data_IF_569229212562
#
_entry.id   IF_569229212562
#
_cell.length_a   1.000
_cell.length_b   1.000
_cell.length_c   1.000
_cell.angle_alpha   90.00
_cell.angle_beta   90.00
_cell.angle_gamma   90.00
#
_symmetry.space_group_name_H-M   'P 1'
#
loop_
_entity.id
_entity.type
_entity.pdbx_description
1 polymer ?
#
# COMPACT_ATOMS: atom_id res chain seq x y z
N UNK A 1 -18.90 -32.92 39.76
CA UNK A 1 -18.22 -31.85 39.63
C UNK A 1 -16.93 -32.13 38.72
N UNK A 2 -17.14 -31.49 37.51
CA UNK A 2 -16.29 -31.43 36.19
C UNK A 2 -16.52 -30.25 35.86
N UNK A 3 -15.38 -29.58 35.32
CA UNK A 3 -14.72 -28.26 35.27
C UNK A 3 -15.93 -28.08 33.81
N UNK A 4 -16.78 -26.78 34.15
CA UNK A 4 -17.15 -25.79 32.93
C UNK A 4 -15.89 -24.92 32.73
N UNK A 5 -15.51 -25.54 30.94
CA UNK A 5 -14.34 -24.90 30.38
C UNK A 5 -15.09 -23.98 29.61
N UNK A 6 -15.31 -22.50 29.60
CA UNK A 6 -16.05 -21.74 28.61
C UNK A 6 -14.93 -21.38 27.65
N UNK A 7 -15.38 -22.17 26.40
CA UNK A 7 -14.70 -21.66 25.27
C UNK A 7 -14.46 -20.80 24.99
N UNK A 8 -13.19 -20.20 24.91
CA UNK A 8 -12.32 -18.82 24.25
C UNK A 8 -13.18 -18.48 22.68
N UNK A 9 -14.80 -17.36 23.17
CA UNK A 9 -15.54 -17.08 22.01
C UNK A 9 -14.30 -16.33 21.31
N UNK A 10 -13.82 -16.89 19.99
CA UNK A 10 -12.96 -16.55 18.42
C UNK A 10 -13.90 -15.06 18.86
N UNK A 11 -12.68 -14.37 18.88
CA UNK A 11 -13.73 -12.98 18.52
C UNK A 11 -13.75 -12.51 16.94
N UNK A 12 -14.64 -12.26 16.28
CA UNK A 12 -14.60 -12.62 14.86
C UNK A 12 -12.96 -11.42 14.78
N UNK A 13 -12.79 -11.92 13.56
CA UNK A 13 -11.36 -11.12 13.06
C UNK A 13 -11.65 -9.92 12.64
N UNK A 14 -11.11 -9.36 14.65
CA UNK A 14 -11.52 -7.78 14.22
C UNK A 14 -11.31 -6.98 12.85
N UNK A 15 -12.39 -6.58 12.54
CA UNK A 15 -13.06 -6.24 10.63
C UNK A 15 -11.87 -5.16 10.67
N UNK A 16 -10.85 -5.24 9.57
CA UNK A 16 -9.80 -4.08 9.90
C UNK A 16 -10.48 -3.25 8.92
N UNK A 17 -10.52 -2.14 9.23
CA UNK A 17 -11.08 -0.98 9.13
C UNK A 17 -10.14 -0.41 8.10
N UNK A 18 -10.12 -0.14 7.13
CA UNK A 18 -9.60 0.46 6.07
C UNK A 18 -9.44 1.92 5.86
N UNK A 19 -7.82 2.88 5.97
CA UNK A 19 -7.97 4.13 5.55
C UNK A 19 -8.77 4.26 4.19
N UNK A 20 -9.94 4.74 4.00
CA UNK A 20 -10.71 5.03 2.79
C UNK A 20 -9.86 6.47 2.03
N UNK A 21 -8.28 6.79 1.97
CA UNK A 21 -7.35 7.94 1.68
C UNK A 21 -7.99 8.15 -0.22
N UNK A 22 -8.74 9.38 0.11
CA UNK A 22 -8.73 9.85 -1.56
C UNK A 22 -7.50 9.52 -2.28
N UNK A 23 -7.96 9.53 -3.64
CA UNK A 23 -6.65 8.99 -4.20
C UNK A 23 -5.47 10.30 -4.05
N UNK A 24 -6.04 11.69 -4.45
CA UNK A 24 -4.74 12.48 -4.20
C UNK A 24 -4.00 12.40 -2.74
N UNK A 25 -4.51 11.56 -1.73
CA UNK A 25 -3.76 11.82 -0.19
C UNK A 25 -2.53 10.47 -0.54
N UNK A 26 -3.17 9.42 -1.38
CA UNK A 26 -2.24 8.36 -1.66
C UNK A 26 -1.12 8.80 -2.45
N UNK A 27 -1.55 9.40 -3.66
CA UNK A 27 -0.31 10.54 -4.26
C UNK A 27 0.60 11.15 -3.16
N UNK A 28 0.27 11.90 -2.87
CA UNK A 28 1.11 12.22 -1.11
C UNK A 28 1.65 11.61 -0.51
N UNK A 29 1.13 10.78 -0.33
CA UNK A 29 1.76 9.63 0.61
C UNK A 29 2.91 8.56 -0.25
N UNK A 30 2.35 8.40 -1.25
CA UNK A 30 3.68 7.53 -2.68
C UNK A 30 4.75 9.04 -2.60
N UNK A 31 4.43 9.95 -3.25
CA UNK A 31 5.65 11.10 -2.62
C UNK A 31 6.21 11.06 -1.89
N UNK A 32 5.75 11.48 -0.75
CA UNK A 32 6.55 11.06 1.01
C UNK A 32 7.10 9.63 0.95
N UNK A 33 7.17 8.41 0.58
CA UNK A 33 7.55 7.09 -0.26
C UNK A 33 9.14 7.62 -0.69
N UNK A 34 8.73 8.00 -1.84
CA UNK A 34 10.06 8.45 -3.03
C UNK A 34 10.52 9.63 -2.33
N UNK A 35 10.62 10.45 -1.36
CA UNK A 35 11.27 11.28 -0.81
C UNK A 35 12.28 10.59 0.50
N UNK A 36 11.72 9.31 0.88
CA UNK A 36 12.10 8.81 2.08
C UNK A 36 11.43 9.33 3.52
N UNK A 37 10.33 9.95 3.59
CA UNK A 37 9.61 10.38 4.54
C UNK A 37 8.55 9.45 5.09
N UNK A 38 8.25 8.67 4.35
CA UNK A 38 7.48 6.97 4.63
C UNK A 38 7.83 6.17 4.09
N UNK A 39 7.32 5.41 4.57
CA UNK A 39 7.35 3.72 4.52
C UNK A 39 6.44 2.94 3.50
N UNK A 40 6.75 1.25 3.81
CA UNK A 40 5.50 0.09 2.73
C UNK A 40 4.35 0.37 4.10
N UNK A 41 4.85 0.44 5.86
CA UNK A 41 4.10 0.12 6.49
C UNK A 41 2.74 1.11 6.73
N UNK A 42 3.20 2.17 6.40
CA UNK A 42 2.09 2.71 7.00
C UNK A 42 1.08 3.03 5.64
N UNK A 43 1.10 2.09 4.49
CA UNK A 43 0.29 1.58 3.61
C UNK A 43 -0.67 0.36 4.22
N UNK A 44 -0.50 -0.12 5.36
CA UNK A 44 -0.71 -1.81 5.47
C UNK A 44 -2.50 -1.51 5.55
N UNK A 45 -2.77 -0.13 5.73
CA UNK A 45 -3.78 0.10 6.65
C UNK A 45 -5.11 0.58 5.45
N UNK A 46 -4.44 0.98 4.37
CA UNK A 46 -4.90 1.30 3.36
C UNK A 46 -5.27 0.09 1.50
N UNK A 47 -4.15 -0.23 1.81
CA UNK A 47 -4.33 -1.48 0.72
C UNK A 47 -4.66 -2.87 1.39
N UNK A 48 -5.19 -3.40 0.50
CA UNK A 48 -5.82 -5.30 0.88
C UNK A 48 -4.96 -6.03 1.31
N UNK A 49 -3.66 -5.93 0.41
CA UNK A 49 -2.61 -6.71 0.90
C UNK A 49 -1.57 -6.55 1.25
N UNK A 50 -1.11 -4.95 1.71
CA UNK A 50 -0.33 -4.17 2.27
C UNK A 50 0.63 -4.26 0.98
N UNK A 51 2.18 -4.49 1.33
CA UNK A 51 3.59 -4.79 0.44
C UNK A 51 2.74 -5.40 -0.88
N UNK A 52 1.99 -6.77 -0.49
CA UNK A 52 1.61 -7.37 -2.03
C UNK A 52 1.04 -7.05 -2.69
N UNK A 53 0.19 -5.84 -2.26
CA UNK A 53 -1.11 -5.11 -3.26
C UNK A 53 -0.72 -5.38 -4.72
N UNK A 54 -1.32 -5.35 -5.95
CA UNK A 54 -1.03 -5.41 -7.12
C UNK A 54 -1.16 -3.50 -7.44
N UNK A 55 0.08 -3.94 -8.26
CA UNK A 55 0.39 -2.32 -8.82
C UNK A 55 0.94 -2.75 -10.20
N UNK A 56 0.34 -1.48 -11.01
CA UNK A 56 0.11 -1.36 -12.40
C UNK A 56 1.20 0.07 -12.00
N UNK A 57 2.87 0.02 -12.49
CA UNK A 57 3.54 0.88 -12.84
C UNK A 57 3.94 1.39 -14.19
N UNK A 58 3.86 2.54 -14.61
CA UNK A 58 4.51 2.69 -16.11
C UNK A 58 3.53 1.33 -16.92
N UNK A 59 2.42 0.94 -16.65
CA UNK A 59 1.35 -0.49 -17.38
C UNK A 59 2.78 -1.22 -17.25
N UNK A 60 3.82 -1.76 -16.04
CA UNK A 60 3.88 -2.90 -16.26
C UNK A 60 3.61 -3.28 -14.71
N UNK A 61 2.80 -4.57 -14.63
CA UNK A 61 2.13 -5.42 -13.33
C UNK A 61 3.49 -5.66 -12.51
N UNK A 62 3.67 -4.81 -11.38
CA UNK A 62 4.34 -4.83 -9.92
C UNK A 62 3.61 -5.05 -8.82
N UNK A 63 4.30 -5.40 -7.75
CA UNK A 63 3.75 -5.37 -6.45
C UNK A 63 4.32 -4.02 -5.61
N UNK A 64 2.95 -3.71 -4.77
CA UNK A 64 3.27 -2.39 -4.22
C UNK A 64 4.88 -1.89 -3.15
N UNK A 65 5.19 -3.19 -3.00
CA UNK A 65 6.99 -3.28 -2.59
C UNK A 65 7.79 -3.15 -3.23
N UNK A 66 7.56 -3.99 -4.36
CA UNK A 66 8.55 -3.25 -5.76
C UNK A 66 8.47 -1.67 -6.40
N UNK A 67 6.89 -1.47 -6.63
CA UNK A 67 7.11 -0.02 -6.89
C UNK A 67 8.03 0.49 -5.95
N UNK A 68 7.87 0.58 -4.56
CA UNK A 68 8.43 1.16 -3.23
C UNK A 68 9.88 1.30 -3.47
N UNK A 69 10.28 0.20 -3.77
CA UNK A 69 11.79 0.25 -3.83
C UNK A 69 12.04 0.53 -5.26
N UNK A 70 12.10 0.21 -6.22
CA UNK A 70 12.15 1.70 -7.88
C UNK A 70 11.81 2.73 -7.15
N UNK A 71 10.89 3.17 -6.43
CA UNK A 71 11.01 4.79 -6.38
C UNK A 71 12.07 5.30 -4.58
N UNK A 72 12.29 4.34 -4.10
CA UNK A 72 13.09 4.68 -3.16
C UNK A 72 14.41 4.29 -3.13
N UNK A 73 15.15 3.51 -4.41
CA UNK A 73 16.67 2.54 -4.83
C UNK A 73 16.55 3.01 -5.88
N UNK A 74 17.58 4.02 -6.27
CA UNK A 74 19.10 3.33 -6.78
C UNK A 74 19.63 4.13 -5.54
N UNK A 75 19.63 3.50 -4.60
CA UNK A 75 20.48 3.87 -3.86
C UNK A 75 21.97 2.66 -3.44
N UNK A 76 22.91 3.13 -4.57
CA UNK A 76 24.32 2.32 -4.80
C UNK A 76 24.31 2.82 -6.06
N UNK A 77 23.95 3.59 -6.80
CA UNK A 77 24.34 4.32 -8.01
C UNK A 77 24.45 6.46 -7.96
N UNK A 78 25.74 6.44 -8.18
CA UNK A 78 25.94 8.09 -8.07
C UNK A 78 25.84 8.79 -9.56
N UNK A 79 24.88 7.98 -10.33
CA UNK A 79 24.39 8.60 -11.68
C UNK A 79 23.11 8.25 -11.66
N UNK A 80 22.54 9.43 -11.73
CA UNK A 80 21.07 10.12 -12.37
C UNK A 80 19.96 10.49 -11.21
N UNK A 81 20.62 12.00 -10.29
CA UNK A 81 19.82 12.67 -9.36
C UNK A 81 18.54 12.67 -9.70
N UNK A 82 17.60 11.73 -10.58
CA UNK A 82 16.04 12.37 -11.10
C UNK A 82 15.16 11.80 -9.70
N UNK A 83 14.98 12.27 -8.72
CA UNK A 83 13.50 12.03 -8.22
C UNK A 83 12.30 11.62 -8.76
N UNK A 84 12.18 10.52 -9.17
CA UNK A 84 10.84 10.09 -9.97
C UNK A 84 9.76 11.19 -9.43
N UNK A 85 9.21 11.30 -10.23
CA UNK A 85 7.81 12.94 -10.28
C UNK A 85 6.95 11.42 -10.47
N UNK A 86 5.89 11.20 -9.73
CA UNK A 86 4.62 10.89 -9.68
C UNK A 86 3.75 11.58 -10.48
N UNK A 87 3.49 10.90 -11.84
CA UNK A 87 2.56 11.82 -13.00
C UNK A 87 1.13 11.71 -12.57
N UNK A 88 0.76 10.42 -12.30
CA UNK A 88 -0.55 10.03 -11.79
C UNK A 88 -0.84 8.76 -11.42
N UNK A 89 -1.64 9.06 -10.46
CA UNK A 89 -1.77 8.23 -9.09
C UNK A 89 -3.57 7.71 -9.26
N UNK A 90 -3.91 6.03 -9.95
CA UNK A 90 -5.38 5.54 -9.74
C UNK A 90 -5.40 4.47 -9.00
N UNK A 91 -6.62 4.56 -7.93
CA UNK A 91 -6.57 3.84 -7.60
C UNK A 91 -8.13 2.90 -7.61
N UNK A 92 -7.99 1.29 -7.22
CA UNK A 92 -9.03 0.55 -7.90
C UNK A 92 -8.94 0.13 -5.91
N UNK A 93 -10.78 0.14 -5.39
CA UNK A 93 -11.34 -0.38 -4.18
C UNK A 93 -11.57 -1.48 -4.19
N UNK A 94 -11.44 -2.52 -3.32
CA UNK A 94 -12.18 -3.54 -3.12
C UNK A 94 -13.88 -3.31 -2.11
N UNK A 95 -14.76 -2.86 -2.52
CA UNK A 95 -16.32 -2.51 -1.35
C UNK A 95 -16.33 -3.49 -1.09
N UNK A 96 -15.80 -5.29 -1.53
CA UNK A 96 -15.97 -6.28 -0.87
C UNK A 96 -15.31 -6.68 0.53
N UNK A 97 -14.15 -6.47 0.77
CA UNK A 97 -13.01 -6.25 1.88
C UNK A 97 -12.78 -5.10 2.18
N UNK A 98 -14.14 -4.42 2.93
CA UNK A 98 -13.93 -2.56 3.73
C UNK A 98 -13.20 -1.76 2.97
N UNK A 99 -13.62 -1.67 1.46
CA UNK A 99 -12.90 -0.58 0.41
C UNK A 99 -11.52 -0.03 0.43
N UNK A 100 -10.88 -1.63 0.71
CA UNK A 100 -9.18 -0.86 0.75
C UNK A 100 -8.60 -1.14 -0.68
N UNK A 101 -7.93 -0.75 -1.02
CA UNK A 101 -7.22 -0.62 -2.49
C UNK A 101 -6.59 -1.86 -2.74
N UNK A 102 -7.10 -2.23 -3.51
CA UNK A 102 -6.97 -3.93 -4.24
C UNK A 102 -5.97 -3.56 -5.57
N UNK A 103 -6.08 -2.53 -6.42
CA UNK A 103 -4.87 -2.19 -7.69
C UNK A 103 -4.76 -0.41 -7.30
N UNK A 104 -3.62 -0.78 -7.45
CA UNK A 104 -2.54 0.48 -7.71
C UNK A 104 -2.68 1.28 -8.78
N UNK A 105 -3.13 2.43 -9.86
CA UNK A 105 -2.00 1.98 -10.93
C UNK A 105 -0.96 3.59 -11.07
N UNK A 106 0.37 3.39 -10.73
CA UNK A 106 1.25 4.82 -10.86
C UNK A 106 2.06 4.67 -12.23
N UNK A 107 1.98 6.11 -12.49
CA UNK A 107 2.63 6.83 -13.68
C UNK A 107 3.63 7.60 -13.05
N UNK A 108 5.44 7.48 -13.70
CA UNK A 108 6.09 8.41 -13.05
C UNK A 108 7.27 8.59 -14.23
N UNK A 109 7.73 9.55 -14.14
CA UNK A 109 8.89 10.17 -14.88
C UNK A 109 9.74 10.35 -14.22
#
# INVERSE_FOLDING_TARGET
MVKDEPAAASKPPASKTYDQLPTPAIQVLLEGVVAGKKDIDDFKNILCNGAGTKVMANNEATTFAALVNELKEKKGLPLMKRKRKISSVKVVRDEANGNCVKILYVDYK
#
